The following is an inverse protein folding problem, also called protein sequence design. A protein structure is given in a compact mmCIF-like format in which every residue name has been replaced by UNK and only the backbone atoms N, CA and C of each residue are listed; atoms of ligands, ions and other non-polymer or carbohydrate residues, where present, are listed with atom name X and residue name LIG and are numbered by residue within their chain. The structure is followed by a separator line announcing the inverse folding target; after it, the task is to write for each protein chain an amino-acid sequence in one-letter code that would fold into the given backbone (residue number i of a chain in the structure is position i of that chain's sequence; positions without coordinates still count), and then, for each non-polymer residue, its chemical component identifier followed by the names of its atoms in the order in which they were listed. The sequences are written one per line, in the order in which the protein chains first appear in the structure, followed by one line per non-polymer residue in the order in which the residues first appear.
data_IF_584866378596
#
_entry.id   IF_584866378596
#
_cell.length_a   1.000
_cell.length_b   1.000
_cell.length_c   1.000
_cell.angle_alpha   90.00
_cell.angle_beta   90.00
_cell.angle_gamma   90.00
#
_symmetry.space_group_name_H-M   'P 1'
#
loop_
_entity.id
_entity.type
_entity.pdbx_description
1 polymer ?
#
# COMPACT_ATOMS: atom_id res chain seq x y z
N UNK A 1 1.52 -12.60 52.86
CA UNK A 1 1.91 -11.34 53.31
C UNK A 1 3.26 -11.03 53.93
N UNK A 2 4.58 -10.33 53.43
CA UNK A 2 5.70 -10.98 53.98
C UNK A 2 5.77 -9.28 55.06
N UNK A 3 5.93 -9.43 56.22
CA UNK A 3 5.51 -8.49 57.41
C UNK A 3 6.86 -7.34 57.25
N UNK A 4 7.79 -8.11 56.09
CA UNK A 4 9.79 -7.27 56.02
C UNK A 4 9.42 -5.74 54.88
N UNK A 5 8.22 -6.28 53.84
CA UNK A 5 7.83 -5.21 53.09
C UNK A 5 6.83 -3.86 53.55
N UNK A 6 6.67 -4.07 54.70
CA UNK A 6 5.95 -3.02 55.16
C UNK A 6 7.27 -2.04 56.18
N UNK A 7 7.72 -2.07 56.59
CA UNK A 7 9.03 -1.45 57.37
C UNK A 7 9.94 -0.80 56.62
N UNK A 8 10.04 -0.65 55.20
CA UNK A 8 11.40 -0.05 54.40
C UNK A 8 10.51 0.15 52.72
N UNK A 9 10.49 1.11 52.58
CA UNK A 9 9.76 1.61 51.30
C UNK A 9 10.63 1.14 50.32
N UNK A 10 10.24 0.57 49.25
CA UNK A 10 10.76 0.16 48.21
C UNK A 10 11.72 0.68 47.91
N UNK A 11 13.06 0.24 47.32
CA UNK A 11 14.11 1.56 46.44
C UNK A 11 13.72 1.82 45.21
N UNK A 12 12.36 1.31 44.12
CA UNK A 12 11.46 2.28 43.42
C UNK A 12 11.44 3.61 43.92
N UNK A 13 11.11 3.45 45.23
CA UNK A 13 10.05 4.69 45.71
C UNK A 13 11.07 5.51 46.30
N UNK A 14 12.28 5.08 46.58
CA UNK A 14 12.94 6.03 47.10
C UNK A 14 13.09 7.52 46.76
N UNK A 15 13.78 8.14 47.79
CA UNK A 15 14.07 9.57 47.08
C UNK A 15 14.86 10.12 46.06
N UNK A 16 16.13 9.81 46.38
CA UNK A 16 17.19 9.51 45.05
C UNK A 16 16.86 9.01 44.04
N UNK A 17 16.97 9.70 42.86
CA UNK A 17 16.90 9.39 41.29
C UNK A 17 17.47 7.71 41.19
N UNK A 18 18.96 8.31 41.40
CA UNK A 18 19.50 7.38 41.09
C UNK A 18 19.29 5.96 41.76
N UNK A 19 19.03 5.81 42.87
CA UNK A 19 18.19 4.67 43.93
C UNK A 19 17.31 3.82 42.77
N UNK A 20 16.34 4.94 42.55
CA UNK A 20 15.16 4.50 41.75
C UNK A 20 16.12 3.93 40.74
N UNK A 21 16.38 4.25 39.39
CA UNK A 21 16.72 4.20 38.30
C UNK A 21 17.66 2.71 38.72
N UNK A 22 18.51 2.60 39.52
CA UNK A 22 18.76 1.58 39.28
C UNK A 22 18.29 0.09 39.83
N UNK A 23 17.42 0.24 41.21
CA UNK A 23 16.21 -0.64 41.16
C UNK A 23 15.60 -0.91 40.12
N UNK A 24 14.85 0.17 39.38
CA UNK A 24 13.88 -0.34 37.83
C UNK A 24 15.15 -0.84 36.87
N UNK A 25 16.24 -0.59 37.31
CA UNK A 25 16.94 -1.03 35.57
C UNK A 25 17.65 -2.67 36.07
N UNK A 26 17.49 -2.94 37.50
CA UNK A 26 18.10 -4.35 37.39
C UNK A 26 17.05 -5.24 38.58
N UNK A 27 16.38 -4.86 38.67
CA UNK A 27 15.70 -5.98 40.05
C UNK A 27 14.68 -6.75 39.43
N UNK A 28 13.97 -7.67 39.85
CA UNK A 28 12.97 -8.31 39.73
C UNK A 28 12.07 -8.53 40.04
N UNK A 29 11.79 -7.38 40.92
CA UNK A 29 10.42 -7.56 42.05
C UNK A 29 9.30 -7.44 41.54
N UNK A 30 8.49 -8.88 42.01
CA UNK A 30 7.15 -8.50 41.20
C UNK A 30 6.37 -7.29 41.49
N UNK A 31 6.45 -6.72 42.52
CA UNK A 31 5.27 -5.31 42.71
C UNK A 31 5.89 -4.48 41.85
N UNK A 32 7.57 -4.35 41.44
CA UNK A 32 7.97 -3.24 40.83
C UNK A 32 7.46 -3.80 39.31
N UNK A 33 7.23 -5.09 38.71
CA UNK A 33 7.52 -5.22 37.42
C UNK A 33 5.30 -4.66 37.19
N UNK A 34 4.90 -4.82 37.79
CA UNK A 34 3.27 -4.42 37.85
C UNK A 34 3.51 -2.76 38.11
N UNK A 35 4.62 -2.26 38.75
CA UNK A 35 4.13 -1.00 38.90
C UNK A 35 5.14 -0.06 37.82
N UNK A 36 5.77 -1.02 36.79
CA UNK A 36 6.34 -0.49 35.61
C UNK A 36 5.75 0.91 34.74
N UNK A 37 4.55 0.64 34.82
CA UNK A 37 3.73 1.80 33.53
C UNK A 37 3.35 2.55 34.50
N UNK A 38 3.12 2.78 35.86
CA UNK A 38 2.88 3.79 36.75
C UNK A 38 4.18 4.83 36.88
N UNK A 39 5.36 4.26 36.92
CA UNK A 39 6.90 4.80 37.11
C UNK A 39 7.08 5.47 35.62
N UNK A 40 6.98 4.25 34.69
CA UNK A 40 7.14 5.06 33.31
C UNK A 40 6.24 6.02 32.91
N UNK A 41 5.15 6.39 33.46
CA UNK A 41 4.15 7.28 33.35
C UNK A 41 4.64 8.94 34.13
N UNK A 42 4.66 8.53 35.38
CA UNK A 42 4.63 9.61 36.41
C UNK A 42 6.29 9.74 37.01
N UNK A 43 7.27 9.27 36.89
CA UNK A 43 8.44 9.48 37.44
C UNK A 43 8.98 10.99 37.13
N UNK A 44 9.31 11.61 38.53
CA UNK A 44 10.17 13.09 37.82
C UNK A 44 11.27 12.82 37.37
N UNK A 45 12.26 12.23 37.50
CA UNK A 45 13.70 11.60 36.33
C UNK A 45 12.78 10.90 34.97
N UNK A 46 13.37 11.61 34.33
CA UNK A 46 13.09 11.10 32.76
C UNK A 46 14.20 10.18 32.66
N UNK A 47 15.55 9.62 33.77
CA UNK A 47 16.00 8.35 33.22
C UNK A 47 14.92 7.07 34.04
N UNK A 48 14.48 7.55 34.78
CA UNK A 48 14.13 6.61 35.72
C UNK A 48 13.02 6.05 34.89
N UNK A 49 12.22 7.16 33.97
CA UNK A 49 11.02 6.91 33.20
C UNK A 49 11.36 5.90 31.92
N UNK A 50 12.96 6.42 31.60
CA UNK A 50 13.38 5.74 30.01
C UNK A 50 13.91 4.35 30.50
N UNK A 51 14.51 3.49 31.64
CA UNK A 51 14.36 2.32 32.29
C UNK A 51 13.19 1.82 32.47
N UNK A 52 11.84 2.31 32.58
CA UNK A 52 10.76 1.79 32.94
C UNK A 52 10.23 1.14 31.23
N UNK A 53 10.41 2.25 30.80
CA UNK A 53 9.73 2.07 29.61
C UNK A 53 10.63 0.65 28.66
N UNK A 54 12.38 0.66 28.75
CA UNK A 54 12.97 -0.78 28.17
C UNK A 54 12.25 -1.97 28.73
N UNK A 55 11.38 -2.08 29.79
CA UNK A 55 10.89 -3.02 30.59
C UNK A 55 9.23 -3.04 30.16
N UNK A 56 8.84 -2.43 29.37
CA UNK A 56 7.25 -2.57 28.89
C UNK A 56 7.07 -3.45 27.41
N UNK A 57 6.58 -3.99 27.59
CA UNK A 57 6.51 -4.93 26.31
C UNK A 57 4.48 -4.83 26.05
N UNK A 58 4.19 -4.10 26.68
CA UNK A 58 2.73 -4.26 25.59
C UNK A 58 2.83 -2.43 24.98
N UNK A 59 2.16 -3.08 23.99
CA UNK A 59 2.22 -2.03 22.61
C UNK A 59 1.07 -0.64 23.41
N UNK A 60 0.02 -1.36 23.96
CA UNK A 60 -1.09 -0.62 24.28
C UNK A 60 -0.30 0.40 25.51
N UNK A 61 0.57 0.03 26.41
CA UNK A 61 1.14 0.81 27.20
C UNK A 61 1.95 1.75 26.80
N UNK A 62 2.85 1.41 25.78
CA UNK A 62 3.69 2.20 25.48
C UNK A 62 3.01 3.42 24.38
N UNK A 63 1.73 3.17 23.77
CA UNK A 63 0.85 3.96 23.13
C UNK A 63 0.47 5.28 23.66
N UNK A 64 0.09 5.02 24.95
CA UNK A 64 -0.86 5.57 26.25
C UNK A 64 0.73 6.63 27.15
N UNK A 65 1.82 6.18 26.90
CA UNK A 65 2.53 6.97 27.47
C UNK A 65 2.94 7.51 26.05
N UNK A 66 3.15 7.88 24.92
CA UNK A 66 3.89 8.21 23.82
C UNK A 66 3.19 9.92 23.64
N UNK A 67 1.45 9.41 24.55
CA UNK A 67 0.95 10.94 24.14
C UNK A 67 1.06 11.75 25.24
N UNK A 68 1.47 11.63 26.47
CA UNK A 68 2.07 12.09 27.14
C UNK A 68 3.26 12.67 27.91
N UNK A 69 4.43 12.10 27.10
CA UNK A 69 5.64 12.49 27.29
C UNK A 69 6.29 13.39 26.46
N UNK A 70 7.18 14.45 27.13
CA UNK A 70 8.03 16.03 27.16
C UNK A 70 9.00 15.42 26.89
N UNK A 71 9.59 14.48 27.74
CA UNK A 71 11.14 14.58 27.53
C UNK A 71 11.40 14.28 25.70
N UNK A 72 12.23 14.74 25.15
CA UNK A 72 12.65 14.41 23.98
C UNK A 72 13.27 13.16 23.54
N UNK A 73 14.33 12.53 24.63
CA UNK A 73 15.19 11.29 24.45
C UNK A 73 13.93 9.97 25.17
N UNK A 74 13.27 10.23 26.07
CA UNK A 74 11.87 9.31 26.13
C UNK A 74 10.79 9.31 25.16
N UNK A 75 10.73 10.31 24.44
CA UNK A 75 9.84 10.38 22.99
C UNK A 75 10.45 9.33 22.04
N UNK A 76 11.31 9.39 21.96
CA UNK A 76 12.40 8.70 20.90
C UNK A 76 12.61 7.60 21.11
N UNK A 77 12.51 7.14 22.61
CA UNK A 77 12.63 6.08 23.07
C UNK A 77 11.25 4.76 22.82
N UNK A 78 10.41 5.63 22.92
CA UNK A 78 8.52 5.14 22.72
C UNK A 78 8.40 4.87 21.38
N UNK A 79 8.77 5.92 20.50
CA UNK A 79 8.88 5.72 18.75
C UNK A 79 9.39 4.60 18.22
N UNK A 80 10.71 3.94 18.91
CA UNK A 80 11.26 3.07 18.54
C UNK A 80 10.82 1.75 19.15
N UNK A 81 10.36 2.07 20.49
CA UNK A 81 9.68 0.77 20.90
C UNK A 81 8.11 0.27 19.85
N UNK A 82 7.24 1.34 19.80
CA UNK A 82 6.08 1.22 18.96
C UNK A 82 6.52 0.91 17.71
N UNK A 83 7.73 1.11 17.23
CA UNK A 83 7.89 1.06 15.54
C UNK A 83 8.90 -1.00 15.62
N UNK A 84 9.46 -1.34 17.24
CA UNK A 84 9.70 -2.24 17.10
C UNK A 84 8.30 -3.64 17.53
N UNK A 85 7.66 -2.69 18.07
CA UNK A 85 6.45 -4.59 18.56
C UNK A 85 5.57 -4.04 17.01
N UNK A 86 5.13 -2.52 16.75
CA UNK A 86 3.98 -2.82 15.69
C UNK A 86 4.73 -3.59 14.35
N UNK A 87 6.07 -3.53 14.52
CA UNK A 87 6.77 -4.39 13.17
C UNK A 87 7.08 -5.97 12.83
N UNK A 88 6.26 -6.24 14.30
CA UNK A 88 6.44 -7.57 14.40
C UNK A 88 6.00 -8.38 14.16
N UNK A 89 5.92 -9.97 13.91
CA UNK A 89 5.80 -10.88 12.80
C UNK A 89 5.99 -12.43 13.68
N UNK A 90 6.31 -12.09 14.79
CA UNK A 90 6.23 -13.27 15.38
C UNK A 90 4.83 -13.77 16.26
N UNK A 91 4.56 -14.84 16.78
CA UNK A 91 3.30 -15.33 17.21
C UNK A 91 3.35 -14.65 19.15
N UNK A 92 4.44 -13.72 19.55
CA UNK A 92 4.53 -12.85 20.36
C UNK A 92 3.60 -11.67 20.42
N UNK A 93 3.51 -11.15 18.73
CA UNK A 93 3.19 -9.75 18.67
C UNK A 93 2.22 -9.47 19.03
N UNK A 94 2.10 -8.55 18.78
CA UNK A 94 0.82 -7.24 20.05
C UNK A 94 -0.44 -7.87 18.92
N UNK A 95 -1.51 -7.39 19.73
CA UNK A 95 -2.97 -7.39 19.33
C UNK A 95 -3.36 -6.82 18.25
N UNK A 96 -4.12 -7.16 17.25
CA UNK A 96 -4.02 -6.10 15.97
C UNK A 96 -4.59 -5.20 16.22
N UNK A 97 -5.46 -4.74 17.10
CA UNK A 97 -6.33 -3.57 17.11
C UNK A 97 -4.99 -2.41 17.42
N UNK A 98 -3.76 -2.85 18.52
CA UNK A 98 -2.89 -1.99 18.38
C UNK A 98 -2.22 -1.57 17.77
N UNK A 99 -2.04 -2.80 16.69
CA UNK A 99 -0.91 -2.39 15.47
C UNK A 99 -2.05 -1.62 14.80
N UNK A 100 -3.23 -1.85 14.37
CA UNK A 100 -3.67 -0.72 13.44
C UNK A 100 -3.82 0.67 14.08
N UNK A 101 -4.21 0.91 15.20
CA UNK A 101 -3.76 1.98 16.08
C UNK A 101 -2.44 2.35 15.26
N UNK A 102 -1.21 2.19 15.55
CA UNK A 102 -0.16 2.60 15.16
C UNK A 102 -0.14 3.18 13.55
N UNK A 103 -1.13 2.08 12.88
CA UNK A 103 -1.08 2.51 11.24
C UNK A 103 -1.89 3.44 11.24
N UNK A 104 -2.67 4.08 11.99
CA UNK A 104 -3.52 5.30 11.86
C UNK A 104 -2.83 6.19 12.90
N UNK A 105 -2.16 6.54 13.48
CA UNK A 105 -1.26 7.91 14.38
C UNK A 105 0.39 8.06 13.57
N UNK A 106 0.80 7.03 12.99
CA UNK A 106 2.28 7.01 12.96
C UNK A 106 2.16 8.07 11.28
N UNK A 107 3.62 8.57 11.44
CA UNK A 107 3.76 9.50 10.53
C UNK A 107 4.78 8.83 9.45
N UNK A 108 5.78 7.46 10.30
CA UNK A 108 6.91 7.05 9.77
C UNK A 108 6.58 6.06 8.61
N UNK A 109 7.22 6.47 7.69
CA UNK A 109 7.20 5.91 6.09
C UNK A 109 7.77 4.23 6.18
N UNK A 110 9.16 4.26 7.15
CA UNK A 110 9.19 2.77 6.51
C UNK A 110 8.60 2.28 7.75
N UNK A 111 8.19 2.69 8.56
CA UNK A 111 7.37 1.82 9.52
C UNK A 111 5.83 1.38 8.51
N UNK A 112 5.96 2.28 8.10
CA UNK A 112 4.41 2.10 6.95
C UNK A 112 4.19 0.50 5.69
N UNK A 113 5.75 1.18 5.06
CA UNK A 113 6.22 0.38 3.98
C UNK A 113 6.49 -1.15 4.66
N UNK A 114 7.11 -1.46 5.84
CA UNK A 114 7.64 -2.81 6.23
C UNK A 114 6.03 -3.24 6.71
N UNK A 115 4.95 -2.64 7.84
CA UNK A 115 3.79 -3.32 7.51
C UNK A 115 2.76 -4.04 6.64
N UNK A 116 2.86 -2.70 5.50
CA UNK A 116 2.29 -3.17 4.38
C UNK A 116 3.01 -4.51 3.62
N UNK A 117 3.97 -4.46 3.54
CA UNK A 117 4.81 -5.66 2.99
C UNK A 117 5.04 -6.87 3.88
N UNK A 118 4.82 -6.88 4.82
CA UNK A 118 5.32 -8.30 6.17
C UNK A 118 4.25 -8.38 7.10
N UNK A 119 3.40 -7.82 7.52
CA UNK A 119 2.29 -7.77 8.40
C UNK A 119 1.40 -9.46 8.22
N UNK A 120 1.63 -9.94 9.20
CA UNK A 120 0.33 -11.22 8.86
C UNK A 120 -0.85 -11.31 8.40
N UNK A 121 -1.57 -9.98 9.06
CA UNK A 121 -2.79 -9.66 9.03
C UNK A 121 -2.85 -9.64 7.76
N UNK A 122 -3.93 -9.79 6.73
CA UNK A 122 -4.06 -9.22 5.50
C UNK A 122 -5.11 -7.36 5.52
N UNK A 123 -5.58 -7.27 6.73
CA UNK A 123 -6.48 -6.31 7.33
C UNK A 123 -5.36 -4.75 7.48
N UNK A 124 -4.52 -5.84 8.28
CA UNK A 124 -3.30 -4.85 8.68
C UNK A 124 -2.33 -4.17 7.18
N UNK A 125 -2.20 -5.17 6.68
CA UNK A 125 -1.53 -4.69 5.31
C UNK A 125 -1.87 -3.98 4.38
N UNK A 126 -3.39 -3.70 4.54
CA UNK A 126 -4.50 -3.17 3.64
C UNK A 126 -4.61 -1.44 4.03
N UNK A 127 -4.52 -1.39 5.95
CA UNK A 127 -4.37 -0.64 6.49
C UNK A 127 -3.02 0.23 5.77
N UNK A 128 -2.36 0.06 6.34
CA UNK A 128 -0.68 0.12 5.63
C UNK A 128 -0.42 0.67 4.41
N UNK A 129 -1.31 0.07 3.33
CA UNK A 129 -0.93 0.05 1.83
C UNK A 129 -2.00 1.22 1.45
N UNK A 130 -2.69 1.85 2.43
CA UNK A 130 -3.88 3.12 2.12
C UNK A 130 -2.60 4.43 2.58
N UNK A 131 -1.69 4.23 2.88
CA UNK A 131 -0.68 5.67 2.99
C UNK A 131 0.54 5.57 2.68
N UNK A 132 1.10 3.93 1.80
CA UNK A 132 2.44 4.22 0.77
C UNK A 132 2.26 5.08 -0.26
N UNK A 133 3.36 5.96 -0.05
CA UNK A 133 3.15 6.14 -1.97
C UNK A 133 4.41 6.03 -2.79
N UNK A 134 5.34 5.34 -2.38
CA UNK A 134 6.11 5.09 -3.10
C UNK A 134 5.77 3.65 -4.03
N UNK A 135 5.94 4.04 -5.38
CA UNK A 135 5.48 3.41 -6.24
C UNK A 135 6.08 2.05 -6.49
N UNK A 136 6.79 1.96 -5.98
CA UNK A 136 7.98 0.54 -6.17
C UNK A 136 7.38 -0.65 -4.61
N UNK A 137 6.90 0.25 -3.85
CA UNK A 137 6.79 -0.65 -2.76
C UNK A 137 5.04 -1.13 -3.10
N UNK A 138 4.47 -0.15 -3.57
CA UNK A 138 2.71 -0.80 -4.23
C UNK A 138 2.97 -1.57 -5.11
N UNK A 139 4.11 -1.59 -6.06
CA UNK A 139 4.27 -2.36 -6.71
C UNK A 139 5.02 -3.86 -6.19
N UNK A 140 5.39 -3.87 -5.65
CA UNK A 140 5.90 -4.96 -4.82
C UNK A 140 5.33 -5.49 -3.82
N UNK A 141 4.55 -4.80 -3.12
CA UNK A 141 3.02 -5.02 -2.55
C UNK A 141 1.70 -6.04 -3.49
N UNK A 142 1.59 -5.16 -5.04
CA UNK A 142 0.84 -5.73 -5.78
C UNK A 142 1.32 -7.45 -6.38
N UNK A 143 2.67 -7.58 -6.20
CA UNK A 143 3.05 -8.56 -6.64
C UNK A 143 3.16 -10.18 -5.63
N UNK A 144 3.47 -9.27 -4.48
CA UNK A 144 3.88 -10.20 -3.54
C UNK A 144 2.64 -10.86 -2.42
N UNK A 145 1.63 -10.02 -2.30
CA UNK A 145 0.52 -10.16 -1.35
C UNK A 145 0.20 -11.58 -1.59
N UNK A 146 -0.21 -11.75 -0.30
CA UNK A 146 -1.14 -13.40 -0.63
C UNK A 146 -2.80 -12.94 -0.92
N UNK A 147 -3.51 -12.06 -0.58
CA UNK A 147 -4.49 -11.55 -0.53
C UNK A 147 -4.73 -10.94 -1.54
N UNK A 148 -5.99 -11.33 -2.35
CA UNK A 148 -6.11 -11.03 -3.73
C UNK A 148 -6.76 -9.51 -3.50
N UNK A 149 -7.95 -8.93 -2.80
CA UNK A 149 -7.68 -7.88 -2.63
C UNK A 149 -6.96 -6.91 -2.49
N UNK A 150 -5.76 -6.92 -1.80
CA UNK A 150 -4.88 -6.32 -1.15
C UNK A 150 -4.09 -6.24 -2.83
N UNK A 151 -3.66 -6.89 -3.42
CA UNK A 151 -3.27 -6.72 -4.42
C UNK A 151 -3.65 -5.60 -5.72
N UNK A 152 -5.04 -5.94 -6.23
CA UNK A 152 -6.18 -5.06 -6.31
C UNK A 152 -6.00 -3.89 -5.95
N UNK A 153 -6.05 -3.66 -4.72
CA UNK A 153 -6.08 -2.25 -3.99
C UNK A 153 -4.72 -1.39 -4.15
N UNK A 154 -3.40 -2.24 -4.41
CA UNK A 154 -2.39 -1.72 -4.13
C UNK A 154 -2.15 -1.53 -5.88
N UNK A 155 -2.19 -1.81 -6.90
CA UNK A 155 -2.49 -1.91 -7.76
C UNK A 155 -3.48 -0.46 -8.83
N UNK A 156 -4.61 -0.32 -7.68
CA UNK A 156 -5.28 0.81 -8.05
C UNK A 156 -4.84 2.20 -7.88
N UNK A 157 -3.49 2.17 -6.94
CA UNK A 157 -2.66 3.22 -6.66
C UNK A 157 -1.52 3.79 -6.98
N UNK A 158 -1.05 2.77 -8.28
CA UNK A 158 -0.11 2.80 -9.01
C UNK A 158 -0.29 3.87 -9.92
N UNK A 159 0.53 4.96 -9.92
CA UNK A 159 0.19 5.72 -10.85
C UNK A 159 1.36 6.27 -11.98
N UNK A 160 2.37 5.26 -12.21
CA UNK A 160 3.61 5.68 -12.62
C UNK A 160 3.56 4.26 -14.06
N UNK A 161 3.29 4.67 -15.10
CA UNK A 161 3.43 3.66 -16.39
C UNK A 161 4.80 2.79 -16.20
N UNK A 162 6.00 2.98 -15.18
CA UNK A 162 7.09 1.99 -15.32
C UNK A 162 6.99 1.06 -14.73
N UNK A 163 6.09 1.32 -12.92
CA UNK A 163 5.73 0.26 -12.38
C UNK A 163 4.45 -0.14 -12.38
N UNK A 164 3.86 0.30 -13.59
CA UNK A 164 2.54 -0.56 -13.80
C UNK A 164 3.02 -1.42 -14.71
N UNK A 165 3.68 -1.35 -15.59
CA UNK A 165 4.67 -2.22 -16.61
C UNK A 165 5.42 -3.69 -15.76
N UNK A 166 6.07 -2.80 -14.90
CA UNK A 166 6.91 -4.09 -14.19
C UNK A 166 5.56 -5.22 -13.46
N UNK A 167 4.82 -4.58 -13.00
CA UNK A 167 3.54 -5.05 -12.18
C UNK A 167 2.92 -6.29 -13.45
N UNK A 168 2.48 -5.59 -14.40
CA UNK A 168 1.94 -6.70 -15.23
C UNK A 168 2.81 -7.53 -15.98
N UNK A 169 4.24 -7.23 -16.32
CA UNK A 169 4.77 -8.46 -16.79
C UNK A 169 5.06 -9.43 -15.64
N UNK A 170 5.22 -8.95 -14.29
CA UNK A 170 5.08 -10.10 -13.10
C UNK A 170 4.12 -10.92 -13.00
N UNK A 171 2.79 -10.39 -13.35
CA UNK A 171 1.31 -10.93 -13.11
C UNK A 171 0.80 -12.07 -14.32
N UNK A 172 1.35 -11.72 -15.22
CA UNK A 172 1.41 -12.76 -16.48
C UNK A 172 0.85 -13.93 -16.24
N UNK A 173 1.70 -14.54 -14.96
CA UNK A 173 1.56 -16.12 -14.66
C UNK A 173 0.86 -16.36 -13.59
N UNK A 174 0.86 -15.61 -12.56
CA UNK A 174 0.52 -15.77 -11.08
C UNK A 174 -0.90 -15.19 -10.71
N UNK A 175 -1.40 -14.10 -11.88
CA UNK A 175 -2.95 -13.61 -11.24
C UNK A 175 -3.32 -12.79 -12.91
N UNK A 176 -4.13 -14.38 -13.39
CA UNK A 176 -4.43 -13.87 -14.60
C UNK A 176 -5.49 -13.05 -14.95
N UNK A 177 -6.21 -12.96 -13.64
CA UNK A 177 -7.43 -11.66 -14.06
C UNK A 177 -6.73 -10.18 -13.48
N UNK A 178 -6.28 -9.82 -12.60
CA UNK A 178 -5.37 -8.76 -12.35
C UNK A 178 -4.27 -8.34 -13.45
N UNK A 179 -3.67 -9.14 -13.85
CA UNK A 179 -2.71 -8.68 -15.17
C UNK A 179 -4.23 -8.25 -16.53
N UNK A 180 -5.08 -8.92 -16.81
CA UNK A 180 -5.86 -8.85 -18.32
C UNK A 180 -6.73 -7.16 -17.48
N UNK A 181 -6.90 -7.12 -16.35
CA UNK A 181 -7.63 -5.70 -15.52
C UNK A 181 -6.53 -4.37 -15.85
N UNK A 182 -5.08 -4.76 -15.50
CA UNK A 182 -4.14 -3.63 -15.58
C UNK A 182 -3.24 -3.43 -16.80
N UNK A 183 -3.95 -4.39 -18.02
CA UNK A 183 -2.97 -4.01 -19.27
C UNK A 183 -4.00 -3.69 -19.74
N UNK A 184 -5.43 -3.92 -19.36
CA UNK A 184 -6.38 -2.93 -20.20
C UNK A 184 -6.33 -1.53 -19.73
N UNK A 185 -6.09 -1.34 -18.38
CA UNK A 185 -6.15 -0.60 -17.99
C UNK A 185 -4.80 1.01 -18.61
N UNK A 186 -3.73 0.01 -18.61
CA UNK A 186 -2.70 0.85 -19.25
C UNK A 186 -2.87 1.21 -20.91
N UNK A 187 -3.22 0.31 -21.62
CA UNK A 187 -3.80 0.09 -23.00
C UNK A 187 -4.76 1.63 -23.14
N UNK A 188 -5.61 1.89 -21.93
CA UNK A 188 -6.51 3.19 -22.41
C UNK A 188 -5.78 4.44 -21.73
N UNK A 189 -4.78 4.04 -20.72
CA UNK A 189 -3.95 5.36 -20.51
C UNK A 189 -3.20 6.32 -21.66
N UNK A 190 -2.80 5.14 -22.18
CA UNK A 190 -1.74 5.03 -23.35
C UNK A 190 -2.48 5.53 -24.82
N UNK A 191 -3.83 5.15 -24.70
CA UNK A 191 -5.02 6.07 -25.79
C UNK A 191 -5.16 7.42 -25.29
N UNK A 192 -5.27 7.49 -24.14
CA UNK A 192 -6.07 8.96 -23.95
C UNK A 192 -5.03 9.84 -23.58
N UNK A 193 -3.33 9.64 -23.75
CA UNK A 193 -2.11 10.30 -23.94
C UNK A 193 -2.14 10.36 -25.43
N UNK A 194 -3.12 9.50 -26.53
CA UNK A 194 -2.83 9.76 -27.89
C UNK A 194 -1.35 9.25 -28.11
N UNK A 195 -0.75 7.95 -27.60
CA UNK A 195 0.66 7.49 -28.29
C UNK A 195 0.67 6.67 -29.03
N UNK A 196 1.51 7.22 -30.32
CA UNK A 196 1.39 7.11 -31.54
C UNK A 196 1.29 5.44 -31.92
N UNK A 197 2.13 4.64 -30.59
CA UNK A 197 1.80 3.38 -31.07
C UNK A 197 1.14 2.52 -30.25
N UNK A 198 0.03 2.91 -29.11
CA UNK A 198 -1.09 2.60 -28.61
C UNK A 198 -2.13 2.82 -29.71
N UNK A 199 -2.03 3.96 -30.22
CA UNK A 199 -3.83 4.20 -31.30
C UNK A 199 -3.31 3.38 -31.96
N UNK A 200 -2.00 3.42 -33.59
CA UNK A 200 -1.85 2.36 -33.79
C UNK A 200 -1.73 0.72 -34.02
N UNK A 201 -1.77 0.49 -32.98
CA UNK A 201 -1.74 -1.08 -32.42
C UNK A 201 -3.86 -1.20 -32.21
N UNK A 202 -4.29 -0.19 -31.38
CA UNK A 202 -5.69 -0.46 -31.63
C UNK A 202 -6.45 -0.25 -32.81
N UNK A 203 -6.11 0.37 -33.73
CA UNK A 203 -6.71 0.79 -34.73
C UNK A 203 -6.46 -0.96 -35.73
N UNK A 204 -4.96 -1.41 -35.53
CA UNK A 204 -5.17 -2.74 -35.72
C UNK A 204 -5.57 -3.83 -35.51
N UNK A 205 -5.94 -3.73 -34.20
CA UNK A 205 -6.96 -4.60 -33.40
C UNK A 205 -8.15 -4.66 -33.90
N UNK A 206 -9.00 -3.19 -34.18
CA UNK A 206 -9.72 -3.39 -34.58
C UNK A 206 -10.23 -3.55 -36.23
N UNK A 207 -9.24 -2.96 -36.77
CA UNK A 207 -9.20 -3.48 -38.04
C UNK A 207 -9.13 -5.43 -38.27
N UNK A 208 -8.73 -5.86 -37.57
CA UNK A 208 -8.73 -7.33 -37.32
C UNK A 208 -10.08 -7.95 -37.11
N UNK A 209 -10.29 -7.11 -35.91
CA UNK A 209 -11.48 -7.73 -35.55
C UNK A 209 -12.96 -7.47 -36.60
N UNK A 210 -12.91 -6.31 -36.95
CA UNK A 210 -13.85 -5.95 -38.48
C UNK A 210 -13.47 -7.13 -39.43
N UNK A 211 -12.84 -7.24 -40.01
CA UNK A 211 -12.63 -8.88 -41.06
C UNK A 211 -13.04 -9.77 -40.49
N UNK A 212 -12.42 -10.01 -39.43
CA UNK A 212 -13.27 -11.60 -38.85
C UNK A 212 -14.79 -11.31 -38.53
N UNK A 213 -15.28 -10.40 -38.51
CA UNK A 213 -17.10 -10.40 -38.34
C UNK A 213 -17.50 -10.46 -39.63
N UNK A 214 -16.63 -9.45 -40.82
CA UNK A 214 -17.23 -9.65 -42.15
C UNK A 214 -16.89 -10.79 -42.81
N UNK A 215 -16.30 -11.74 -42.60
CA UNK A 215 -15.78 -13.33 -42.92
C UNK A 215 -17.01 -14.03 -42.52
N UNK A 216 -17.67 -13.79 -40.63
CA UNK A 216 -18.10 -14.74 -40.08
C UNK A 216 -19.96 -14.18 -39.92
N UNK A 217 -19.67 -13.05 -40.72
CA UNK A 217 -21.17 -12.49 -40.54
C UNK A 217 -21.73 -12.36 -42.21
N UNK A 218 -22.08 -13.13 -43.22
CA UNK A 218 -22.95 -12.92 -44.44
C UNK A 218 -24.24 -12.48 -43.18
N UNK A 219 -24.09 -12.80 -42.49
CA UNK A 219 -25.70 -12.44 -40.92
C UNK A 219 -25.75 -11.33 -40.32
N UNK A 220 -24.96 -10.51 -40.47
CA UNK A 220 -25.00 -9.27 -39.18
C UNK A 220 -25.02 -8.17 -39.17
N UNK A 221 -25.45 -7.00 -40.65
CA UNK A 221 -25.96 -5.71 -40.70
C UNK A 221 -25.72 -4.74 -39.53
N UNK A 222 -25.74 -5.45 -38.68
CA UNK A 222 -26.24 -3.88 -37.28
C UNK A 222 -25.15 -3.92 -36.41
N UNK A 223 -24.16 -5.17 -36.38
CA UNK A 223 -22.93 -4.81 -35.55
C UNK A 223 -21.56 -3.36 -36.45
N UNK A 224 -21.85 -3.88 -37.69
CA UNK A 224 -20.54 -3.16 -38.58
C UNK A 224 -21.11 -1.81 -38.77
N UNK A 225 -22.51 -0.93 -37.90
CA UNK A 225 -22.40 0.32 -37.62
C UNK A 225 -21.69 0.36 -36.54
N UNK A 226 -21.75 -0.56 -35.32
CA UNK A 226 -21.02 1.13 -34.05
C UNK A 226 -19.51 0.49 -34.48
N UNK A 227 -19.26 -0.31 -34.92
CA UNK A 227 -17.70 -0.43 -34.66
C UNK A 227 -17.05 0.46 -35.99
N UNK A 228 -17.84 0.99 -37.03
CA UNK A 228 -17.32 2.09 -38.04
C UNK A 228 -17.76 3.49 -36.94
N UNK A 229 -18.50 3.55 -36.19
CA UNK A 229 -18.61 5.12 -35.26
C UNK A 229 -17.29 5.06 -34.21
N UNK A 230 -17.02 3.77 -33.70
CA UNK A 230 -15.96 3.89 -32.95
C UNK A 230 -14.50 4.09 -33.21
N UNK A 231 -14.10 3.82 -34.58
CA UNK A 231 -13.02 3.83 -35.69
C UNK A 231 -13.29 5.32 -36.06
N UNK A 232 -14.35 5.82 -36.39
CA UNK A 232 -14.15 7.30 -36.86
C UNK A 232 -13.82 8.70 -35.44
N UNK A 233 -14.54 7.96 -34.57
CA UNK A 233 -13.97 8.95 -33.15
C UNK A 233 -12.39 8.94 -33.06
N UNK A 234 -11.69 7.59 -33.20
CA UNK A 234 -10.59 7.65 -32.47
C UNK A 234 -9.68 8.06 -33.83
N UNK A 235 -10.27 7.51 -35.42
CA UNK A 235 -9.63 8.35 -36.03
C UNK A 235 -9.42 10.23 -36.47
N UNK A 236 -10.57 10.22 -35.68
CA UNK A 236 -10.52 12.27 -35.55
C UNK A 236 -9.39 12.78 -34.43
N UNK A 237 -9.22 12.00 -33.72
CA UNK A 237 -8.20 12.36 -32.71
C UNK A 237 -6.60 12.47 -32.91
N UNK A 238 -6.06 12.09 -34.26
CA UNK A 238 -4.49 12.14 -34.42
C UNK A 238 -3.90 11.73 -35.81
N UNK A 239 -4.31 10.85 -36.72
CA UNK A 239 -3.86 10.59 -37.68
C UNK A 239 -4.70 10.35 -39.24
N UNK A 240 -3.81 10.99 -40.11
CA UNK A 240 -4.11 11.37 -41.45
C UNK A 240 -4.04 9.86 -41.98
N UNK A 241 -3.16 9.02 -41.74
CA UNK A 241 -2.98 7.72 -42.57
C UNK A 241 -4.33 5.99 -42.21
N UNK A 242 -4.63 6.10 -43.17
CA UNK A 242 -5.20 4.72 -42.90
C UNK A 242 -4.27 2.97 -43.23
N UNK A 243 -4.28 2.69 -42.23
CA UNK A 243 -3.24 1.50 -41.89
C UNK A 243 -3.13 0.45 -42.94
N UNK A 244 -3.81 0.78 -43.69
CA UNK A 244 -3.90 -1.08 -44.91
C UNK A 244 -5.04 -0.53 -45.87
N UNK A 245 -4.24 -1.15 -47.42
CA UNK A 245 -5.13 -1.37 -48.57
C UNK A 245 -6.16 -2.14 -48.59
N UNK A 246 -6.22 -3.06 -47.58
CA UNK A 246 -7.45 -3.81 -47.34
C UNK A 246 -8.71 -3.21 -47.04
N UNK A 247 -8.30 -2.12 -46.32
CA UNK A 247 -9.89 -1.74 -45.76
C UNK A 247 -10.53 -0.44 -46.87
N UNK A 248 -9.33 0.19 -47.49
CA UNK A 248 -10.06 0.22 -48.98
C UNK A 248 -11.48 -0.13 -49.49
N UNK A 249 -11.27 -1.75 -49.57
CA UNK A 249 -12.23 -2.14 -49.96
C UNK A 249 -13.34 -2.78 -49.11
N UNK A 250 -13.43 -2.52 -47.95
CA UNK A 250 -14.63 -2.34 -47.28
C UNK A 250 -15.20 -1.46 -46.70
N UNK A 251 -14.86 -0.23 -47.11
CA UNK A 251 -15.59 1.24 -46.82
C UNK A 251 -16.55 1.50 -48.14
N UNK A 252 -17.36 1.47 -48.59
CA UNK A 252 -17.78 1.87 -49.69
C UNK A 252 -18.14 3.36 -49.72
N UNK A 253 -17.01 3.92 -50.96
CA UNK A 253 -17.85 5.48 -50.94
C UNK A 253 -17.77 6.44 -49.86
N UNK A 254 -17.81 6.87 -49.11
CA UNK A 254 -17.84 8.06 -48.39
C UNK A 254 -16.12 8.53 -48.08
N UNK A 255 -15.14 7.89 -48.27
CA UNK A 255 -13.55 8.26 -47.91
C UNK A 255 -13.19 9.26 -48.83
N UNK A 256 -13.47 8.42 -50.32
CA UNK A 256 -12.67 9.43 -51.21
C UNK A 256 -13.52 10.76 -51.28
N UNK A 257 -14.74 11.13 -50.87
CA UNK A 257 -15.35 12.61 -50.83
C UNK A 257 -14.53 13.79 -49.93
N UNK A 258 -14.12 13.15 -48.39
CA UNK A 258 -13.96 13.67 -47.27
C UNK A 258 -12.53 14.94 -47.76
N UNK A 259 -11.86 13.78 -48.94
CA UNK A 259 -10.41 15.03 -48.99
C UNK A 259 -10.51 15.96 -50.03
N UNK A 260 -11.53 16.00 -50.83
CA UNK A 260 -11.70 17.13 -51.61
C UNK A 260 -12.50 18.28 -51.33
N UNK A 261 -12.82 18.74 -50.02
CA UNK A 261 -13.28 19.90 -49.70
C UNK A 261 -12.39 20.95 -48.63
N UNK A 262 -10.87 21.07 -48.91
CA UNK A 262 -10.71 21.94 -48.17
C UNK A 262 -9.61 22.85 -49.30
#
# INVERSE_FOLDING_TARGET
MNWKTRLFKPKWQHKSADIRLESVSTEQDPELINSLLEIAANDVDSRVRYAAIKRLHQLENILKLHSGESDPEVKKLLEDRIHQLAASTNESRPPLKFRMQVVEITSDRDLIEHIASHAPEAELRRAALAKVDRQGVLGDCCIQDNDAENRSFAASRITQHTSLKRVIDALRKRDKKLYAELQARLQQELLDAADPKAVQAEALRICTSLEHLAVESGKTKGLQHRLDLRLWEHSRQGSTQCPSRSMARLCPEPWSQIGKRQ
#
